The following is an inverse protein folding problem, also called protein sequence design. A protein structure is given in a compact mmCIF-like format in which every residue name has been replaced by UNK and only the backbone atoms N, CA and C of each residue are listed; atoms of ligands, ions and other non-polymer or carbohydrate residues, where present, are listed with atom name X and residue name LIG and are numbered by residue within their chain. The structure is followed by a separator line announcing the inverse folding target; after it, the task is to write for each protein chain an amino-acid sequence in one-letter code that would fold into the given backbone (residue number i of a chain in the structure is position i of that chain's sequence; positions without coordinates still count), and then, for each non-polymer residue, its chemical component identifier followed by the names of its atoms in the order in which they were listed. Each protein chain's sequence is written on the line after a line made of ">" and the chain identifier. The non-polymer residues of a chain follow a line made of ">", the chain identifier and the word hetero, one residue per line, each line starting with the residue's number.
data_IF_616063528406
#
_entry.id   IF_616063528406
#
_cell.length_a   1.000
_cell.length_b   1.000
_cell.length_c   1.000
_cell.angle_alpha   90.00
_cell.angle_beta   90.00
_cell.angle_gamma   90.00
#
_symmetry.space_group_name_H-M   'P 1'
#
loop_
_entity.id
_entity.type
_entity.pdbx_description
1 polymer ?
#
# COMPACT_ATOMS: atom_id res chain seq x y z
N UNK A 1 -13.88 -48.97 55.83
CA UNK A 1 -14.21 -48.08 55.08
C UNK A 1 -13.29 -46.66 55.24
N UNK A 2 -12.83 -45.93 56.35
CA UNK A 2 -11.84 -44.77 56.32
C UNK A 2 -10.78 -44.44 55.98
N UNK A 3 -9.98 -45.97 56.08
CA UNK A 3 -8.57 -46.45 55.32
C UNK A 3 -8.66 -46.87 53.76
N UNK A 4 -9.61 -46.85 53.16
CA UNK A 4 -10.13 -46.56 51.83
C UNK A 4 -9.96 -45.38 50.96
N UNK A 5 -10.65 -44.59 51.89
CA UNK A 5 -10.83 -43.33 51.72
C UNK A 5 -9.74 -42.53 51.40
N UNK A 6 -8.55 -42.53 52.27
CA UNK A 6 -7.71 -42.02 52.31
C UNK A 6 -6.77 -42.31 51.27
N UNK A 7 -6.49 -43.94 50.94
CA UNK A 7 -5.66 -44.63 49.40
C UNK A 7 -6.09 -43.47 48.39
N UNK A 8 -7.65 -43.44 48.27
CA UNK A 8 -7.89 -43.14 47.18
C UNK A 8 -7.72 -41.86 46.78
N UNK A 9 -7.98 -40.73 48.26
CA UNK A 9 -7.26 -39.19 47.92
C UNK A 9 -6.29 -39.38 47.70
N UNK A 10 -5.15 -39.99 47.84
CA UNK A 10 -3.86 -39.92 47.95
C UNK A 10 -3.52 -40.14 46.58
N UNK A 11 -3.74 -41.47 45.90
CA UNK A 11 -3.63 -41.38 44.31
C UNK A 11 -4.39 -40.65 44.02
N UNK A 12 -5.34 -39.94 43.60
CA UNK A 12 -6.13 -38.57 43.17
C UNK A 12 -4.79 -37.11 43.23
N UNK A 13 -4.59 -37.18 44.58
CA UNK A 13 -3.42 -36.13 44.78
C UNK A 13 -2.21 -36.18 44.04
N UNK A 14 -1.62 -37.63 43.53
CA UNK A 14 -0.56 -37.91 42.78
C UNK A 14 -0.46 -37.68 41.29
N UNK A 15 -1.64 -37.87 40.82
CA UNK A 15 -2.58 -37.70 39.13
C UNK A 15 -2.58 -36.49 38.86
N UNK A 16 -2.86 -35.20 39.97
CA UNK A 16 -3.10 -34.30 39.88
C UNK A 16 -1.74 -33.74 39.97
N UNK A 17 -0.67 -33.83 40.73
CA UNK A 17 0.70 -33.17 40.75
C UNK A 17 1.45 -33.49 39.60
N UNK A 18 1.46 -34.90 38.63
CA UNK A 18 2.04 -34.73 37.54
C UNK A 18 1.14 -34.17 36.44
N UNK A 19 -0.02 -33.71 35.74
CA UNK A 19 -0.02 -33.10 35.11
C UNK A 19 0.35 -31.32 34.93
N UNK A 20 1.00 -30.35 36.03
CA UNK A 20 1.28 -29.40 36.06
C UNK A 20 3.08 -29.00 35.68
N UNK A 21 3.50 -30.29 34.29
CA UNK A 21 4.74 -29.64 34.23
C UNK A 21 4.96 -29.83 32.82
N UNK A 22 4.13 -30.01 32.04
CA UNK A 22 4.69 -29.66 30.45
C UNK A 22 4.50 -28.02 30.27
N UNK A 23 5.51 -27.49 30.40
CA UNK A 23 5.55 -26.05 29.84
C UNK A 23 5.65 -26.52 28.02
N UNK A 24 4.73 -25.69 27.41
CA UNK A 24 4.70 -25.92 25.96
C UNK A 24 5.72 -24.84 26.13
N UNK A 25 7.24 -25.49 25.49
CA UNK A 25 7.75 -24.28 24.88
C UNK A 25 7.51 -24.05 23.23
N UNK A 26 7.05 -23.21 23.25
CA UNK A 26 6.75 -22.69 22.02
C UNK A 26 8.07 -22.45 21.31
N UNK A 27 8.61 -23.42 20.36
CA UNK A 27 9.79 -22.96 19.60
C UNK A 27 9.81 -21.68 18.38
N UNK A 28 10.32 -20.10 18.94
CA UNK A 28 9.81 -18.82 18.18
C UNK A 28 10.58 -19.20 17.18
N UNK A 29 10.29 -20.09 15.78
CA UNK A 29 11.22 -19.66 14.47
C UNK A 29 11.61 -18.30 14.53
N UNK A 30 12.89 -17.97 14.26
CA UNK A 30 13.86 -16.51 14.16
C UNK A 30 13.27 -16.46 12.66
N UNK A 31 13.22 -14.63 11.64
CA UNK A 31 12.48 -15.36 10.75
C UNK A 31 13.10 -13.38 10.61
N UNK A 32 13.25 -12.79 9.39
CA UNK A 32 13.31 -11.86 8.84
C UNK A 32 12.14 -11.41 7.98
N UNK A 33 12.45 -10.70 7.67
CA UNK A 33 10.84 -9.65 7.22
C UNK A 33 11.35 -8.14 6.47
N UNK A 34 10.56 -7.50 5.04
CA UNK A 34 10.92 -6.54 4.79
C UNK A 34 9.47 -5.63 6.02
N UNK A 35 9.45 -3.79 5.93
CA UNK A 35 8.31 -3.52 6.33
C UNK A 35 7.16 -3.46 6.24
N UNK A 36 7.23 -3.54 4.47
CA UNK A 36 6.12 -2.84 3.81
C UNK A 36 6.41 -3.86 2.18
N UNK A 37 5.50 -4.08 1.62
CA UNK A 37 5.36 -4.59 0.04
C UNK A 37 5.55 -3.69 -1.12
N UNK A 38 5.92 -2.14 -0.59
CA UNK A 38 6.10 -1.13 -1.81
C UNK A 38 7.15 0.00 -1.18
N UNK A 39 7.85 0.18 -1.80
CA UNK A 39 8.30 1.61 -1.43
C UNK A 39 8.29 2.50 -3.00
N UNK A 40 8.31 3.69 -2.37
CA UNK A 40 8.58 4.43 -3.71
C UNK A 40 9.50 6.12 -3.35
N UNK A 41 10.19 6.04 -4.04
CA UNK A 41 11.44 6.96 -3.94
C UNK A 41 11.64 7.90 -4.84
N UNK A 42 11.84 9.29 -5.26
CA UNK A 42 12.24 10.24 -6.13
C UNK A 42 13.06 9.67 -6.89
N UNK A 43 13.69 10.07 -7.83
CA UNK A 43 14.77 9.79 -8.38
C UNK A 43 16.07 10.55 -7.74
N UNK A 44 16.16 11.60 -7.51
CA UNK A 44 16.82 12.35 -7.11
C UNK A 44 17.21 12.04 -5.09
N UNK A 45 16.38 11.16 -4.55
CA UNK A 45 16.48 10.37 -3.11
C UNK A 45 18.17 9.97 -2.71
N UNK A 46 19.27 9.60 -3.66
CA UNK A 46 20.32 9.56 -3.38
C UNK A 46 20.70 8.02 -2.85
N UNK A 47 21.10 7.96 -1.64
CA UNK A 47 20.84 6.57 -1.02
C UNK A 47 19.68 6.94 -0.50
N UNK A 48 19.15 5.50 -0.05
CA UNK A 48 17.92 5.21 0.65
C UNK A 48 18.11 3.84 0.84
N UNK A 49 17.76 3.84 2.39
CA UNK A 49 17.48 3.05 3.20
C UNK A 49 16.55 1.73 3.51
N UNK A 50 16.26 0.33 3.06
CA UNK A 50 15.21 -0.65 3.55
C UNK A 50 15.35 -1.35 4.62
N UNK A 51 14.63 -0.58 5.11
CA UNK A 51 14.93 -1.63 6.95
C UNK A 51 14.16 -3.04 6.76
N UNK A 52 15.32 -3.96 7.23
CA UNK A 52 14.97 -5.60 7.38
C UNK A 52 14.76 -5.78 9.01
N UNK A 53 13.44 -6.23 9.22
CA UNK A 53 13.05 -6.56 10.35
C UNK A 53 13.48 -7.89 10.89
N UNK A 54 14.24 -8.21 12.11
CA UNK A 54 14.49 -9.99 12.24
C UNK A 54 13.67 -10.27 13.85
N UNK A 55 12.84 -11.10 13.60
CA UNK A 55 11.95 -11.71 15.00
C UNK A 55 12.88 -12.50 15.42
N UNK A 56 12.87 -13.17 17.08
CA UNK A 56 13.31 -13.82 17.33
C UNK A 56 15.10 -14.69 16.96
N UNK A 57 15.66 -13.04 17.19
CA UNK A 57 17.15 -13.33 16.56
C UNK A 57 17.84 -14.61 17.26
N UNK A 58 18.65 -15.69 16.41
CA UNK A 58 19.66 -16.24 16.59
C UNK A 58 20.70 -15.94 17.81
N UNK A 59 21.40 -16.82 18.45
CA UNK A 59 22.65 -16.61 19.07
C UNK A 59 23.76 -16.72 18.65
N UNK A 60 24.07 -16.98 17.04
CA UNK A 60 25.18 -17.03 16.17
C UNK A 60 24.51 -15.75 14.55
N UNK A 61 25.33 -15.69 14.03
CA UNK A 61 25.19 -14.61 12.83
C UNK A 61 24.46 -15.72 11.90
N UNK A 62 24.18 -14.84 11.27
CA UNK A 62 23.01 -15.03 9.89
C UNK A 62 23.15 -14.40 8.47
N UNK A 63 22.87 -15.11 7.80
CA UNK A 63 22.88 -14.52 6.24
C UNK A 63 21.43 -14.80 5.19
N UNK A 64 21.52 -13.86 4.87
CA UNK A 64 20.36 -13.22 3.91
C UNK A 64 20.31 -13.26 2.72
N UNK A 65 19.90 -13.83 1.65
CA UNK A 65 20.29 -13.66 0.48
C UNK A 65 19.20 -12.63 0.09
N UNK A 66 20.09 -11.47 -0.64
CA UNK A 66 19.14 -10.35 -1.23
C UNK A 66 19.48 -10.58 -2.44
N UNK A 67 18.33 -10.10 -3.70
CA UNK A 67 18.42 -10.38 -4.87
C UNK A 67 17.04 -8.94 -5.36
N UNK A 68 17.65 -8.44 -5.91
CA UNK A 68 16.80 -7.50 -7.39
C UNK A 68 16.55 -8.02 -8.29
N UNK A 69 15.38 -7.51 -9.18
CA UNK A 69 14.73 -8.32 -10.18
C UNK A 69 14.60 -7.14 -11.29
N UNK A 70 15.18 -6.16 -12.02
CA UNK A 70 14.88 -5.68 -13.32
C UNK A 70 13.16 -5.78 -13.40
N UNK A 71 12.80 -4.50 -13.22
CA UNK A 71 11.44 -4.00 -14.23
C UNK A 71 12.23 -2.86 -15.00
N UNK A 72 10.84 -1.79 -14.82
CA UNK A 72 11.60 -0.55 -16.10
C UNK A 72 13.08 0.08 -15.54
N UNK A 73 13.25 0.10 -13.90
CA UNK A 73 14.29 -0.02 -13.64
C UNK A 73 15.77 -0.64 -13.98
N UNK A 74 16.95 -0.41 -14.19
CA UNK A 74 17.56 -1.03 -14.25
C UNK A 74 18.67 -1.23 -13.54
N UNK A 75 19.22 -2.36 -13.01
CA UNK A 75 20.71 -1.78 -11.59
C UNK A 75 21.69 -2.01 -12.96
N UNK A 76 22.55 -0.75 -11.77
CA UNK A 76 24.06 -0.18 -12.98
C UNK A 76 23.61 0.63 -13.95
N UNK A 77 21.79 1.25 -13.52
CA UNK A 77 22.05 2.28 -15.01
C UNK A 77 21.03 3.39 -13.96
N UNK A 78 19.95 2.96 -13.22
CA UNK A 78 18.59 4.03 -12.72
C UNK A 78 18.90 3.26 -11.27
N UNK A 79 19.84 2.49 -10.72
CA UNK A 79 19.80 2.11 -9.39
C UNK A 79 21.22 1.48 -9.13
N UNK A 80 21.97 1.30 -8.07
CA UNK A 80 22.42 0.40 -7.67
C UNK A 80 22.22 -0.48 -6.29
N UNK A 81 22.67 -1.65 -6.00
CA UNK A 81 22.84 -2.01 -4.40
C UNK A 81 24.06 -2.06 -4.46
N UNK A 82 24.08 -0.66 -2.79
CA UNK A 82 25.74 -0.85 -1.99
C UNK A 82 26.11 -1.82 -0.95
N UNK A 83 24.73 -1.68 -0.57
CA UNK A 83 24.68 -2.87 0.44
C UNK A 83 23.48 -4.12 0.87
N UNK A 84 23.89 -5.07 0.81
CA UNK A 84 24.73 -6.20 0.58
C UNK A 84 25.59 -6.13 -0.90
N UNK A 85 26.74 -5.81 -0.92
CA UNK A 85 27.15 -5.28 -2.70
C UNK A 85 26.89 -6.86 -3.16
N UNK A 86 27.14 -8.31 -1.87
CA UNK A 86 27.31 -9.42 -2.38
C UNK A 86 26.01 -10.22 -2.63
N UNK A 87 25.14 -9.24 -2.87
CA UNK A 87 23.80 -9.83 -2.69
C UNK A 87 23.52 -10.87 -1.06
N UNK A 88 24.35 -10.49 -0.08
CA UNK A 88 24.43 -11.27 1.17
C UNK A 88 24.58 -10.29 2.12
N UNK A 89 23.27 -10.55 2.77
CA UNK A 89 23.06 -9.11 3.93
C UNK A 89 24.05 -10.37 5.33
N UNK A 90 24.49 -9.82 5.88
CA UNK A 90 24.95 -10.87 7.28
C UNK A 90 24.53 -9.97 8.51
N UNK A 91 23.56 -10.87 9.22
CA UNK A 91 22.96 -9.83 10.53
C UNK A 91 23.95 -10.74 11.86
N UNK A 92 24.16 -9.96 12.81
CA UNK A 92 25.24 -10.32 13.63
C UNK A 92 24.25 -10.97 14.68
N UNK A 93 24.38 -11.91 15.87
CA UNK A 93 24.17 -12.77 16.60
C UNK A 93 23.65 -11.64 17.95
N UNK A 94 21.93 -11.81 17.88
CA UNK A 94 21.08 -10.80 18.52
C UNK A 94 20.56 -9.61 18.17
N UNK A 95 21.00 -9.21 16.53
CA UNK A 95 20.68 -8.01 16.21
C UNK A 95 18.85 -8.36 15.56
N UNK A 96 18.18 -7.36 15.92
CA UNK A 96 16.84 -7.32 15.72
C UNK A 96 16.77 -6.33 14.36
N UNK A 97 17.59 -5.88 13.45
CA UNK A 97 16.91 -5.18 12.14
C UNK A 97 18.65 -4.92 11.15
N UNK A 98 18.81 -4.39 10.77
CA UNK A 98 19.28 -4.77 9.40
C UNK A 98 18.97 -3.72 8.28
N UNK A 99 19.95 -3.60 7.38
CA UNK A 99 19.56 -2.45 6.25
C UNK A 99 20.37 -2.97 5.30
N UNK A 100 19.23 -2.75 4.18
CA UNK A 100 20.05 -2.72 2.57
C UNK A 100 19.53 -1.00 2.25
N UNK A 101 21.03 -1.54 1.77
CA UNK A 101 20.98 0.52 1.09
C UNK A 101 20.88 0.43 -0.38
N UNK A 102 20.03 0.75 -0.84
CA UNK A 102 20.16 1.17 -2.48
C UNK A 102 21.00 2.61 -2.62
N UNK A 103 21.41 3.03 -3.89
CA UNK A 103 21.71 4.14 -4.76
C UNK A 103 20.64 4.38 -5.52
N UNK A 104 20.03 5.46 -5.83
CA UNK A 104 18.98 5.86 -6.68
C UNK A 104 20.27 6.85 -7.74
N UNK A 105 20.35 6.91 -8.99
CA UNK A 105 20.49 7.62 -9.82
C UNK A 105 19.61 8.70 -10.48
N UNK A 106 20.07 10.26 -9.97
CA UNK A 106 19.94 10.99 -10.54
C UNK A 106 19.53 11.32 -11.99
N UNK A 107 18.53 11.90 -12.77
CA UNK A 107 18.16 12.43 -14.71
C UNK A 107 17.62 13.65 -14.49
N UNK A 108 18.83 14.92 -14.19
CA UNK A 108 18.14 16.20 -13.96
C UNK A 108 17.38 16.60 -14.90
N UNK A 109 16.57 17.01 -15.58
CA UNK A 109 15.87 17.64 -16.88
C UNK A 109 15.74 16.57 -17.93
N UNK A 110 15.83 15.12 -17.86
CA UNK A 110 15.08 13.98 -18.70
C UNK A 110 14.31 13.23 -18.25
N UNK A 111 13.04 13.84 -19.32
CA UNK A 111 11.65 12.96 -18.76
C UNK A 111 11.99 11.58 -19.07
N UNK A 112 12.13 10.78 -17.67
CA UNK A 112 12.56 9.53 -17.79
C UNK A 112 11.69 7.95 -17.42
N UNK A 113 9.83 9.03 -16.83
CA UNK A 113 8.92 8.09 -16.38
C UNK A 113 9.40 7.28 -15.00
N UNK A 114 8.13 7.01 -14.63
CA UNK A 114 8.09 6.08 -13.22
C UNK A 114 8.44 5.18 -13.72
N UNK A 115 9.71 4.45 -12.81
CA UNK A 115 10.05 3.40 -13.53
C UNK A 115 10.39 2.60 -11.98
N UNK A 116 9.91 0.93 -12.03
CA UNK A 116 9.76 0.04 -11.35
C UNK A 116 10.95 -1.09 -11.03
N UNK A 117 11.43 -1.60 -10.16
CA UNK A 117 11.89 -2.77 -9.78
C UNK A 117 11.71 -3.60 -8.62
N UNK A 118 12.46 -4.65 -8.56
CA UNK A 118 11.42 -5.75 -6.96
C UNK A 118 13.18 -5.69 -5.66
N UNK A 119 12.62 -5.72 -4.94
CA UNK A 119 13.59 -6.15 -3.80
C UNK A 119 13.08 -7.49 -3.35
N UNK A 120 13.97 -8.59 -3.11
CA UNK A 120 13.54 -9.72 -2.47
C UNK A 120 14.49 -10.55 -1.59
N UNK A 121 14.03 -10.75 -0.22
CA UNK A 121 14.85 -11.97 0.64
C UNK A 121 14.45 -12.92 -0.02
N UNK A 122 15.40 -13.79 -0.57
CA UNK A 122 14.84 -14.76 -1.15
C UNK A 122 15.35 -16.06 -0.52
N UNK A 123 16.27 -15.78 0.43
CA UNK A 123 16.65 -17.15 1.26
C UNK A 123 17.30 -16.82 2.52
N UNK A 124 17.34 -17.81 3.71
CA UNK A 124 18.16 -17.36 4.91
C UNK A 124 18.73 -18.60 5.14
N UNK A 125 19.70 -18.53 6.45
CA UNK A 125 20.40 -19.40 6.67
C UNK A 125 19.79 -20.55 7.19
N UNK A 126 20.23 -21.91 7.47
CA UNK A 126 19.60 -22.97 7.75
C UNK A 126 19.06 -22.45 9.39
N UNK A 127 18.02 -23.52 9.81
CA UNK A 127 17.40 -22.94 11.12
C UNK A 127 16.77 -21.06 10.66
N UNK A 128 16.80 -20.10 10.17
CA UNK A 128 16.28 -18.86 9.80
C UNK A 128 15.34 -19.50 8.86
N UNK A 129 14.16 -18.66 9.24
CA UNK A 129 12.91 -18.35 8.26
C UNK A 129 13.04 -17.12 7.70
N UNK A 130 12.33 -16.95 6.29
CA UNK A 130 11.78 -15.54 5.30
C UNK A 130 10.35 -14.98 5.20
N UNK A 131 10.04 -14.46 6.56
CA UNK A 131 8.66 -13.88 6.55
C UNK A 131 7.93 -13.79 5.66
N UNK A 132 6.59 -13.36 5.83
CA UNK A 132 5.87 -13.04 4.46
C UNK A 132 5.76 -12.06 3.76
N UNK A 133 6.75 -11.02 4.16
CA UNK A 133 6.49 -9.80 3.28
C UNK A 133 8.21 -9.90 3.10
N UNK A 134 8.44 -10.66 2.12
CA UNK A 134 10.28 -11.29 1.55
C UNK A 134 10.18 -10.70 0.58
N UNK A 135 8.86 -9.69 -0.30
CA UNK A 135 9.35 -9.51 -1.27
C UNK A 135 8.62 -8.03 -1.78
N UNK A 136 9.11 -7.01 -2.03
CA UNK A 136 8.92 -5.05 -2.22
C UNK A 136 8.94 -5.18 -3.63
N UNK A 137 7.89 -4.03 -4.44
CA UNK A 137 8.08 -3.30 -5.12
C UNK A 137 8.36 -1.89 -4.77
N UNK A 138 9.66 -1.78 -5.57
CA UNK A 138 10.20 -0.31 -5.87
C UNK A 138 9.87 0.11 -6.68
N UNK A 139 9.60 1.44 -6.70
CA UNK A 139 9.13 2.51 -7.73
C UNK A 139 10.13 4.02 -7.48
N UNK A 140 10.88 4.26 -8.66
CA UNK A 140 11.64 5.52 -9.02
C UNK A 140 10.63 6.95 -9.43
N UNK A 141 10.61 7.32 -8.83
CA UNK A 141 9.42 8.42 -9.32
C UNK A 141 10.59 9.41 -10.03
N UNK A 142 9.94 9.80 -11.59
CA UNK A 142 10.50 10.90 -11.81
C UNK A 142 10.53 12.00 -11.88
N UNK A 143 10.87 13.59 -11.19
CA UNK A 143 10.79 14.81 -10.63
C UNK A 143 10.39 15.51 -12.08
N UNK A 144 10.93 15.29 -13.26
CA UNK A 144 10.79 15.81 -14.31
C UNK A 144 9.28 15.69 -15.07
N UNK A 145 8.95 14.68 -14.28
CA UNK A 145 7.17 14.30 -15.07
C UNK A 145 6.35 15.56 -15.41
N UNK A 146 5.65 16.82 -16.29
CA UNK A 146 4.87 17.34 -16.41
C UNK A 146 3.88 17.93 -15.41
N UNK A 147 3.42 16.64 -14.87
CA UNK A 147 2.18 16.44 -13.80
C UNK A 147 2.76 15.61 -12.50
N UNK A 148 4.10 16.18 -11.87
CA UNK A 148 5.12 15.27 -10.50
C UNK A 148 4.23 15.98 -9.65
N UNK A 149 3.41 17.24 -9.51
CA UNK A 149 2.85 17.83 -8.43
C UNK A 149 1.86 16.71 -7.24
N UNK A 150 1.20 16.55 -8.72
CA UNK A 150 -0.38 15.10 -8.54
C UNK A 150 0.29 14.10 -8.13
N UNK A 151 1.72 13.54 -8.84
CA UNK A 151 1.89 11.98 -8.43
C UNK A 151 1.96 12.21 -7.32
N UNK A 152 2.05 10.26 -6.24
CA UNK A 152 2.08 10.60 -5.40
C UNK A 152 1.19 9.34 -4.77
N UNK A 153 1.17 9.67 -2.95
CA UNK A 153 0.17 9.08 -2.54
C UNK A 153 0.04 9.88 -1.56
N UNK A 154 -2.01 10.30 -1.58
CA UNK A 154 -2.91 10.72 -0.78
C UNK A 154 -4.21 10.14 0.08
N UNK A 155 -3.70 11.01 1.18
CA UNK A 155 -4.77 10.61 1.82
C UNK A 155 -6.10 11.20 2.00
N UNK A 156 -7.53 10.98 1.63
CA UNK A 156 -8.77 11.13 1.33
C UNK A 156 -9.34 11.45 2.92
N UNK A 157 -9.99 12.63 2.90
CA UNK A 157 -10.86 12.70 4.07
C UNK A 157 -12.38 13.37 3.49
N UNK A 158 -13.26 12.99 4.22
CA UNK A 158 -14.77 13.51 3.60
C UNK A 158 -15.98 12.55 4.71
N UNK A 159 -16.79 13.40 4.64
CA UNK A 159 -18.18 12.72 5.28
C UNK A 159 -19.33 12.53 4.55
N UNK A 160 -19.36 11.02 4.46
CA UNK A 160 -20.50 10.21 3.20
C UNK A 160 -21.91 11.10 3.73
N UNK A 161 -22.64 10.59 2.70
CA UNK A 161 -24.46 11.44 3.04
C UNK A 161 -24.63 10.41 3.98
N UNK A 162 -24.24 8.97 4.57
CA UNK A 162 -25.06 8.38 6.00
C UNK A 162 -24.30 9.20 7.10
N UNK A 163 -22.99 10.39 6.33
CA UNK A 163 -22.78 10.76 7.91
C UNK A 163 -21.73 10.26 8.46
N UNK A 164 -21.07 9.43 7.40
CA UNK A 164 -19.50 8.48 8.47
C UNK A 164 -18.45 9.22 8.01
N UNK A 165 -17.45 9.28 8.97
CA UNK A 165 -16.22 10.25 8.31
C UNK A 165 -15.55 8.78 7.81
N UNK A 166 -15.17 9.29 6.49
CA UNK A 166 -14.00 8.22 5.80
C UNK A 166 -12.97 8.50 5.55
N UNK A 167 -11.55 8.16 5.67
CA UNK A 167 -10.21 8.31 5.43
C UNK A 167 -9.64 7.06 4.61
N UNK A 168 -8.91 7.43 3.23
CA UNK A 168 -8.44 6.32 3.23
C UNK A 168 -7.17 6.94 2.00
N UNK A 169 -6.37 6.09 1.29
CA UNK A 169 -5.37 6.37 0.34
C UNK A 169 -5.81 6.19 -0.74
N UNK A 170 -5.42 7.17 -1.62
CA UNK A 170 -5.41 7.19 -3.14
C UNK A 170 -3.98 7.32 -4.06
N UNK A 171 -3.51 6.48 -4.75
CA UNK A 171 -2.30 6.68 -5.33
C UNK A 171 -2.45 6.92 -6.72
N UNK A 172 -1.69 8.06 -7.34
CA UNK A 172 -1.72 8.68 -8.87
C UNK A 172 -0.19 8.34 -9.14
N UNK A 173 -0.29 7.57 -10.30
CA UNK A 173 0.71 7.68 -10.93
C UNK A 173 1.06 8.20 -12.22
N UNK A 174 2.41 8.05 -12.59
CA UNK A 174 2.31 8.03 -14.38
C UNK A 174 1.35 7.63 -15.25
N UNK A 175 1.34 7.63 -16.82
CA UNK A 175 0.50 6.84 -17.36
C UNK A 175 1.70 6.91 -18.35
N UNK A 176 2.61 5.58 -18.15
CA UNK A 176 3.49 5.44 -19.20
C UNK A 176 2.91 4.97 -20.64
N UNK A 177 2.18 5.00 -21.06
CA UNK A 177 1.24 4.64 -22.13
C UNK A 177 0.93 5.91 -22.67
N UNK A 178 1.11 7.41 -22.33
CA UNK A 178 0.68 8.33 -22.79
C UNK A 178 1.87 9.08 -23.17
N UNK A 179 2.46 9.08 -24.38
CA UNK A 179 3.72 9.88 -24.74
C UNK A 179 3.64 11.28 -25.03
N UNK A 180 2.48 12.23 -24.37
CA UNK A 180 2.08 13.43 -24.14
C UNK A 180 2.12 13.90 -22.47
N UNK A 181 2.18 12.81 -21.59
CA UNK A 181 2.69 12.96 -20.21
C UNK A 181 1.07 13.96 -20.07
N UNK A 182 -0.10 13.79 -20.36
CA UNK A 182 -1.14 14.82 -20.20
C UNK A 182 -2.13 13.92 -18.89
N UNK A 183 -2.41 12.61 -19.33
CA UNK A 183 -2.73 11.50 -18.31
C UNK A 183 -2.08 11.08 -17.30
N UNK A 184 -2.82 10.54 -15.89
CA UNK A 184 -2.34 10.28 -14.97
C UNK A 184 -2.91 8.73 -14.57
N UNK A 185 -2.81 8.00 -13.92
CA UNK A 185 -3.83 6.80 -13.11
C UNK A 185 -3.86 6.91 -11.98
N UNK A 186 -4.91 7.10 -11.72
CA UNK A 186 -5.35 6.65 -10.20
C UNK A 186 -6.18 5.57 -9.83
N UNK A 187 -5.31 5.17 -8.90
CA UNK A 187 -5.88 3.72 -8.23
C UNK A 187 -6.89 3.95 -6.84
N UNK A 188 -7.73 3.14 -6.52
CA UNK A 188 -8.17 3.22 -5.17
C UNK A 188 -9.30 4.58 -5.12
N UNK A 189 -9.72 5.15 -5.93
CA UNK A 189 -10.79 6.12 -5.39
C UNK A 189 -12.16 5.94 -4.73
N UNK A 190 -12.29 4.15 -4.51
CA UNK A 190 -13.35 4.46 -3.89
C UNK A 190 -13.29 3.83 -2.96
N UNK A 191 -13.46 3.58 -1.39
CA UNK A 191 -12.74 2.77 -0.01
C UNK A 191 -13.98 2.04 -0.08
N UNK A 192 -14.54 1.04 -0.95
CA UNK A 192 -14.94 -0.17 -0.73
C UNK A 192 -15.10 -1.08 0.33
N UNK A 193 -13.69 -1.30 1.00
CA UNK A 193 -14.02 -2.42 2.21
C UNK A 193 -14.61 -1.74 3.45
N UNK A 194 -14.47 -0.14 3.59
CA UNK A 194 -15.32 0.87 4.61
C UNK A 194 -16.88 1.10 4.63
N UNK A 195 -17.30 1.19 3.51
CA UNK A 195 -18.49 1.40 3.12
C UNK A 195 -19.35 0.29 2.98
N UNK A 196 -19.42 -0.84 2.65
CA UNK A 196 -20.08 -2.13 2.16
C UNK A 196 -19.37 -3.16 2.13
N UNK A 197 -19.35 -4.07 3.42
CA UNK A 197 -18.92 -5.01 3.95
C UNK A 197 -19.29 -6.46 3.01
N UNK A 198 -18.98 -6.03 2.33
CA UNK A 198 -18.97 -7.43 1.01
C UNK A 198 -18.67 -6.62 -0.41
N UNK A 199 -18.56 -5.33 -0.43
CA UNK A 199 -17.95 -5.12 -2.08
C UNK A 199 -16.02 -5.48 -1.99
N UNK A 200 -15.65 -6.48 -3.20
CA UNK A 200 -14.54 -6.95 -3.24
C UNK A 200 -14.70 -5.94 -4.63
N UNK A 201 -13.58 -5.23 -4.88
CA UNK A 201 -13.54 -5.12 -6.43
C UNK A 201 -12.81 -5.66 -6.83
N UNK A 202 -13.44 -6.04 -8.24
CA UNK A 202 -12.82 -7.43 -9.09
C UNK A 202 -11.17 -6.71 -9.48
N UNK A 203 -10.68 -7.63 -9.45
CA UNK A 203 -8.52 -6.75 -9.56
C UNK A 203 -8.70 -6.12 -11.15
N UNK A 204 -8.32 -5.05 -10.87
CA UNK A 204 -8.39 -4.43 -12.22
C UNK A 204 -9.12 -2.84 -12.22
N UNK A 205 -10.59 -2.88 -11.46
CA UNK A 205 -11.69 -2.26 -11.68
C UNK A 205 -11.43 -0.80 -10.48
N UNK A 206 -10.62 -0.75 -9.82
CA UNK A 206 -10.60 0.39 -9.48
C UNK A 206 -9.56 1.32 -9.18
N UNK A 207 -9.19 1.23 -10.83
CA UNK A 207 -7.82 2.17 -11.59
C UNK A 207 -8.26 3.02 -13.01
N UNK A 208 -7.92 4.12 -12.52
CA UNK A 208 -8.90 5.26 -13.46
C UNK A 208 -7.80 6.03 -14.41
N UNK A 209 -7.93 5.94 -15.72
CA UNK A 209 -7.21 7.32 -15.78
C UNK A 209 -7.62 8.58 -15.61
N UNK A 210 -7.15 9.36 -15.51
CA UNK A 210 -7.35 11.18 -15.18
C UNK A 210 -6.50 11.49 -16.04
N UNK A 211 -7.36 12.89 -16.73
CA UNK A 211 -6.28 13.84 -17.73
C UNK A 211 -6.47 15.17 -17.06
N UNK A 212 -5.08 15.25 -17.70
CA UNK A 212 -5.02 17.04 -16.99
C UNK A 212 -5.48 18.13 -18.02
N UNK A 213 -6.26 19.12 -17.01
CA UNK A 213 -6.24 20.52 -17.73
C UNK A 213 -4.89 20.92 -18.09
N UNK A 214 -4.97 21.90 -19.23
CA UNK A 214 -3.76 22.71 -20.30
C UNK A 214 -2.91 22.91 -19.02
N UNK A 215 -3.62 24.00 -18.13
CA UNK A 215 -3.24 24.79 -16.60
C UNK A 215 -2.56 24.18 -16.29
N UNK A 216 -2.37 22.01 -16.02
CA UNK A 216 -1.75 21.19 -14.71
C UNK A 216 -2.89 21.64 -13.83
N UNK A 217 -3.25 22.60 -13.68
CA UNK A 217 -3.85 22.66 -12.28
C UNK A 217 -5.36 21.51 -11.49
N UNK A 218 -6.09 20.27 -12.72
CA UNK A 218 -6.65 19.60 -12.29
C UNK A 218 -6.96 18.65 -13.34
N UNK A 219 -6.88 17.36 -12.66
CA UNK A 219 -7.25 15.89 -12.97
C UNK A 219 -8.64 15.96 -12.76
N UNK A 220 -8.99 15.07 -14.29
CA UNK A 220 -10.73 15.14 -14.61
C UNK A 220 -10.09 13.45 -14.67
N UNK A 221 -11.49 12.72 -13.96
CA UNK A 221 -12.09 11.61 -13.86
C UNK A 221 -13.55 11.38 -14.81
N UNK A 222 -13.14 10.75 -16.14
CA UNK A 222 -14.21 10.80 -17.05
C UNK A 222 -15.34 9.93 -15.76
N UNK A 223 -17.16 10.25 -15.83
CA UNK A 223 -17.98 9.86 -15.38
C UNK A 223 -18.31 8.33 -15.92
N UNK A 224 -19.10 7.33 -15.38
CA UNK A 224 -19.59 6.21 -15.50
C UNK A 224 -18.77 5.29 -15.43
N UNK A 225 -17.22 5.48 -14.92
CA UNK A 225 -16.54 4.05 -15.05
C UNK A 225 -16.81 2.89 -13.89
N UNK A 226 -17.24 1.90 -14.61
CA UNK A 226 -17.21 0.16 -13.72
C UNK A 226 -15.89 0.14 -12.81
N UNK A 227 -16.77 -0.21 -11.81
CA UNK A 227 -16.26 -0.39 -10.19
C UNK A 227 -16.37 -1.83 -9.52
N UNK A 228 -17.22 -2.44 -10.23
CA UNK A 228 -18.05 -3.68 -10.02
C UNK A 228 -19.47 -3.92 -9.34
N UNK A 229 -19.39 -5.09 -8.58
CA UNK A 229 -20.87 -5.82 -8.57
C UNK A 229 -21.27 -5.49 -7.07
N UNK A 230 -22.30 -4.97 -6.78
CA UNK A 230 -22.87 -5.15 -5.17
C UNK A 230 -24.36 -5.82 -5.28
N UNK A 231 -24.45 -6.82 -4.47
CA UNK A 231 -25.66 -7.41 -4.24
C UNK A 231 -26.41 -7.88 -6.08
N UNK A 232 -25.59 -7.78 -6.93
CA UNK A 232 -26.10 -8.17 -8.26
C UNK A 232 -26.66 -6.84 -8.92
N UNK A 233 -25.83 -5.67 -8.36
CA UNK A 233 -26.13 -4.48 -9.38
C UNK A 233 -24.61 -3.82 -9.93
N UNK A 234 -24.69 -3.38 -10.92
CA UNK A 234 -23.80 -2.74 -11.43
C UNK A 234 -23.41 -1.66 -10.90
N UNK A 235 -22.11 -1.52 -10.34
CA UNK A 235 -22.19 0.06 -9.77
C UNK A 235 -20.68 0.58 -10.61
N UNK A 236 -21.01 2.20 -10.74
CA UNK A 236 -20.00 2.66 -12.06
C UNK A 236 -19.46 4.20 -10.85
N UNK A 237 -18.54 4.87 -11.09
CA UNK A 237 -18.04 5.90 -10.39
C UNK A 237 -18.40 7.07 -11.08
N UNK A 238 -19.38 8.01 -10.45
CA UNK A 238 -19.17 9.47 -10.99
C UNK A 238 -19.14 10.42 -9.95
N UNK A 239 -18.62 11.62 -10.19
CA UNK A 239 -19.15 12.45 -9.59
C UNK A 239 -20.42 13.87 -9.50
N UNK A 240 -20.62 14.51 -9.12
CA UNK A 240 -22.08 15.13 -9.63
C UNK A 240 -22.06 16.67 -10.07
N UNK A 241 -23.15 17.60 -10.44
CA UNK A 241 -22.88 18.67 -11.08
C UNK A 241 -23.29 19.63 -9.77
N UNK A 242 -23.32 19.17 -8.93
CA UNK A 242 -23.60 20.23 -7.84
C UNK A 242 -23.06 20.10 -5.96
N UNK A 243 -22.91 20.20 -5.04
CA UNK A 243 -22.33 20.27 -4.06
C UNK A 243 -23.40 19.13 -3.34
N UNK A 244 -24.84 19.56 -3.27
CA UNK A 244 -25.59 18.77 -2.66
C UNK A 244 -26.19 17.68 -3.28
N UNK A 245 -26.63 16.54 -3.35
CA UNK A 245 -26.91 15.59 -4.31
C UNK A 245 -28.70 15.67 -4.78
N UNK A 246 -29.38 16.75 -3.68
CA UNK A 246 -30.73 17.27 -3.89
C UNK A 246 -30.64 18.16 -4.71
N UNK A 247 -29.46 19.15 -5.20
CA UNK A 247 -29.44 20.08 -6.35
C UNK A 247 -28.67 19.24 -7.43
N UNK A 248 -28.08 18.18 -7.81
CA UNK A 248 -27.70 17.55 -9.01
C UNK A 248 -28.84 17.50 -9.82
N UNK A 249 -28.65 17.67 -10.92
CA UNK A 249 -29.54 17.93 -12.34
C UNK A 249 -28.72 16.73 -13.14
N UNK A 250 -27.66 16.23 -12.91
CA UNK A 250 -26.54 15.29 -14.05
C UNK A 250 -25.38 14.69 -13.01
N UNK A 251 -25.34 13.30 -13.39
CA UNK A 251 -23.57 12.62 -13.34
C UNK A 251 -22.74 13.61 -14.11
N UNK A 252 -21.68 13.66 -13.38
CA UNK A 252 -20.70 15.06 -14.12
C UNK A 252 -19.10 14.06 -14.05
N UNK A 253 -18.45 14.58 -14.27
CA UNK A 253 -16.50 13.82 -14.44
C UNK A 253 -16.29 14.54 -13.04
N UNK A 254 -15.25 13.81 -12.71
CA UNK A 254 -14.86 14.07 -10.75
C UNK A 254 -13.69 14.61 -11.30
N UNK A 255 -13.33 16.03 -10.89
CA UNK A 255 -12.30 17.37 -10.98
C UNK A 255 -11.71 17.10 -9.26
N UNK A 256 -10.22 16.88 -9.67
CA UNK A 256 -9.66 17.31 -8.87
C UNK A 256 -9.02 18.68 -9.11
N UNK A 257 -9.27 19.20 -7.93
CA UNK A 257 -8.52 20.72 -8.02
C UNK A 257 -7.18 20.37 -7.76
N UNK A 258 -5.58 20.86 -7.89
CA UNK A 258 -4.79 21.17 -6.63
C UNK A 258 -4.81 22.55 -6.83
N UNK A 259 -4.11 22.47 -4.96
CA UNK A 259 -3.92 23.62 -4.31
C UNK A 259 -2.52 24.46 -4.75
N UNK A 260 -2.88 25.53 -4.61
CA UNK A 260 -1.40 26.31 -5.05
C UNK A 260 -0.23 26.07 -4.23
N UNK A 261 -0.28 25.08 -3.02
CA UNK A 261 1.40 24.35 -2.51
C UNK A 261 1.34 23.47 -2.85
N UNK A 262 0.43 23.01 -3.62
CA UNK A 262 0.87 21.49 -4.22
C UNK A 262 0.46 20.39 -2.96
N UNK A 263 0.22 20.62 -1.73
CA UNK A 263 -0.09 20.05 -0.91
C UNK A 263 -1.25 18.93 -0.55
N UNK A 264 -2.59 19.74 -1.27
CA UNK A 264 -3.67 19.26 -1.25
C UNK A 264 -4.14 19.08 -2.44
N UNK A 265 -5.45 18.29 -2.44
CA UNK A 265 -6.68 18.35 -3.95
C UNK A 265 -7.89 18.39 -3.77
N UNK A 266 -8.72 18.87 -4.21
CA UNK A 266 -9.90 18.72 -3.63
C UNK A 266 -10.68 18.51 -4.86
N UNK A 267 -11.63 17.26 -4.10
CA UNK A 267 -12.75 17.74 -5.35
C UNK A 267 -14.31 18.57 -4.70
N UNK A 268 -14.40 19.72 -5.36
CA UNK A 268 -15.48 20.51 -4.75
C UNK A 268 -16.62 19.76 -4.55
N UNK A 269 -17.57 18.86 -5.42
CA UNK A 269 -18.79 18.53 -4.88
C UNK A 269 -19.03 17.18 -4.16
N UNK A 270 -17.29 16.62 -4.27
CA UNK A 270 -17.63 15.01 -3.98
C UNK A 270 -17.78 14.12 -5.14
N UNK A 271 -17.74 12.58 -4.99
CA UNK A 271 -18.32 11.99 -5.90
C UNK A 271 -18.62 10.48 -5.10
N UNK A 272 -19.09 9.46 -5.61
CA UNK A 272 -19.34 8.19 -5.00
C UNK A 272 -19.89 6.92 -6.30
N UNK A 273 -19.92 6.04 -5.50
CA UNK A 273 -20.60 4.50 -6.52
C UNK A 273 -22.07 5.05 -6.98
N UNK A 274 -22.28 4.55 -7.99
CA UNK A 274 -23.60 4.83 -8.73
C UNK A 274 -23.91 3.63 -8.99
N UNK A 275 -25.46 3.41 -8.61
CA UNK A 275 -26.19 1.83 -9.37
C UNK A 275 -27.65 2.49 -9.75
N UNK A 276 -28.34 1.45 -10.25
CA UNK A 276 -29.42 1.78 -10.90
C UNK A 276 -30.58 2.69 -9.96
N UNK A 277 -30.53 2.90 -8.64
CA UNK A 277 -31.54 3.22 -7.87
C UNK A 277 -30.49 4.31 -7.37
N UNK A 278 -29.36 4.92 -8.31
CA UNK A 278 -28.39 6.33 -8.15
C UNK A 278 -27.53 6.05 -7.31
N UNK A 279 -27.31 7.27 -6.43
CA UNK A 279 -25.66 7.35 -5.32
C UNK A 279 -26.01 6.11 -4.43
N UNK A 280 -25.06 5.18 -3.84
CA UNK A 280 -25.40 4.34 -3.11
C UNK A 280 -24.75 4.86 -1.77
N UNK A 281 -23.32 5.40 -2.15
CA UNK A 281 -22.78 6.81 -0.63
C UNK A 281 -22.48 7.25 -1.78
N UNK A 282 -22.53 8.88 -1.23
CA UNK A 282 -22.14 10.14 -1.82
C UNK A 282 -21.44 10.96 -0.86
N UNK A 283 -20.30 11.80 -1.48
CA UNK A 283 -19.22 12.20 -0.24
C UNK A 283 -19.73 13.63 -1.06
N UNK A 284 -20.88 14.40 -0.03
CA UNK A 284 -21.15 16.12 -0.38
C UNK A 284 -20.40 16.59 0.24
N UNK A 285 -20.37 18.27 -0.22
CA UNK A 285 -19.16 18.56 0.63
C UNK A 285 -18.41 18.93 0.23
N UNK A 286 -17.76 17.42 -0.60
CA UNK A 286 -16.68 17.76 -1.15
C UNK A 286 -15.27 16.68 -0.43
N UNK A 287 -14.36 16.43 -1.20
CA UNK A 287 -13.15 15.45 -0.30
C UNK A 287 -11.58 16.11 -0.55
N UNK A 288 -11.31 16.15 0.33
CA UNK A 288 -9.93 16.86 0.57
C UNK A 288 -8.64 15.82 0.48
N UNK A 289 -7.75 15.64 -0.10
CA UNK A 289 -6.61 15.00 -0.18
C UNK A 289 -5.64 15.63 0.32
N UNK A 290 -4.92 15.04 0.83
CA UNK A 290 -3.42 15.40 1.10
C UNK A 290 -2.23 15.03 0.94
N UNK A 291 -1.36 15.06 0.62
CA UNK A 291 -0.33 14.58 0.31
C UNK A 291 0.52 13.65 1.07
N UNK A 292 0.80 13.19 0.63
CA UNK A 292 2.02 11.94 2.05
C UNK A 292 3.42 12.54 2.52
#
# INVERSE_FOLDING_TARGET
>A
MKKYIYLTAAVLGLVLASSCGRKIEFEHIPFATLQTRTYSFNENAGEIIIPVTIYNPMSTDMQLTVKVTDGKAKEGVDFEMISPMSGVLTCAAGETEQNIVIAINDFPGELTGTKDFSLEIASATEGFQVGNVNTAKMAIMDLDHPLKDFIGVWTGSTTGYSGYNYTWDITVEGNDDDPTYSTLILSNLCPYTSIYGGLTPEAGFNIFQAIANPDKTQLIVENDQYIGTLDGEVLTLAGIDAPLLEQAQYYADIVFELSNNKKTMTVPNGYGPVGTQGFWEFYPGGIVFTKK
#
